data_IF_779238604277
#
_entry.id   IF_779238604277
#
_cell.length_a   1.000
_cell.length_b   1.000
_cell.length_c   1.000
_cell.angle_alpha   90.00
_cell.angle_beta   90.00
_cell.angle_gamma   90.00
#
_symmetry.space_group_name_H-M   'P 1'
#
loop_
_entity.id
_entity.type
_entity.pdbx_description
1 polymer ?
#
# COMPACT_ATOMS: atom_id res chain seq x y z
N UNK A 1 13.59 13.89 2.07
CA UNK A 1 14.07 12.89 2.22
C UNK A 1 13.36 11.88 1.00
N UNK A 2 14.20 10.47 0.51
CA UNK A 2 14.09 10.07 -0.66
C UNK A 2 14.94 8.77 -0.31
N UNK A 3 14.03 7.35 -0.48
CA UNK A 3 14.60 6.03 -0.75
C UNK A 3 14.62 5.11 -1.74
N UNK A 4 15.46 4.72 -2.24
CA UNK A 4 14.76 3.41 -3.15
C UNK A 4 14.17 2.00 -2.79
N UNK A 5 14.79 2.11 -1.21
CA UNK A 5 14.16 1.04 -0.50
C UNK A 5 12.45 1.77 0.33
N UNK A 6 11.08 0.82 -0.75
CA UNK A 6 10.14 1.81 0.45
C UNK A 6 9.76 1.85 1.73
N UNK A 7 10.22 0.16 2.14
CA UNK A 7 9.82 -0.16 3.92
C UNK A 7 10.67 1.11 4.54
N UNK A 8 11.97 1.41 3.84
CA UNK A 8 12.67 2.39 4.81
C UNK A 8 12.41 3.98 4.77
N UNK A 9 11.88 4.36 3.24
CA UNK A 9 11.08 5.54 2.88
C UNK A 9 9.74 5.91 3.92
N UNK A 10 8.78 4.83 4.36
CA UNK A 10 7.91 5.06 4.50
C UNK A 10 7.79 4.75 5.86
N UNK A 11 8.61 4.21 6.71
CA UNK A 11 8.94 4.27 8.53
C UNK A 11 9.51 5.87 8.63
N UNK A 12 10.90 6.17 7.49
CA UNK A 12 11.41 7.65 7.52
C UNK A 12 10.54 8.59 7.92
N UNK A 13 9.54 8.66 6.85
CA UNK A 13 8.64 9.73 6.80
C UNK A 13 7.39 9.78 7.88
N UNK A 14 7.18 8.65 8.38
CA UNK A 14 6.23 8.47 9.48
C UNK A 14 6.76 9.16 10.90
N UNK A 15 8.04 8.62 11.14
CA UNK A 15 8.96 9.18 12.35
C UNK A 15 9.24 10.88 11.97
N UNK A 16 9.60 11.40 10.91
CA UNK A 16 9.95 12.31 10.51
C UNK A 16 7.88 13.29 11.12
N UNK A 17 7.16 13.31 10.44
CA UNK A 17 6.02 13.58 10.82
C UNK A 17 5.50 13.35 12.28
N UNK A 18 6.14 12.16 12.75
CA UNK A 18 5.94 12.57 14.32
C UNK A 18 6.68 13.49 15.06
N UNK A 19 7.93 13.23 14.82
CA UNK A 19 8.38 14.48 15.66
C UNK A 19 8.65 15.83 15.14
N UNK A 20 8.28 15.84 13.66
CA UNK A 20 7.52 17.35 13.66
C UNK A 20 5.95 17.66 14.26
N UNK A 21 5.56 16.73 14.44
CA UNK A 21 3.97 17.33 15.47
C UNK A 21 4.64 17.44 16.94
N UNK A 22 5.74 16.29 17.33
CA UNK A 22 6.00 16.95 18.73
C UNK A 22 6.88 17.80 18.78
N UNK A 23 7.17 18.69 17.98
CA UNK A 23 8.11 19.95 18.23
C UNK A 23 7.04 20.92 17.57
N UNK A 24 5.80 20.76 17.45
CA UNK A 24 4.79 21.52 16.50
C UNK A 24 5.24 22.92 15.42
N UNK A 25 5.85 21.85 14.45
CA UNK A 25 6.30 22.04 12.55
C UNK A 25 5.22 21.70 12.05
N UNK A 26 4.65 22.07 11.19
CA UNK A 26 3.89 21.83 9.79
C UNK A 26 3.93 21.92 8.57
N UNK A 27 5.44 21.93 8.54
CA UNK A 27 5.92 22.23 6.74
C UNK A 27 5.64 21.02 6.21
N UNK A 28 5.74 21.19 4.75
CA UNK A 28 4.69 20.71 4.06
C UNK A 28 5.88 19.25 3.16
N UNK A 29 5.36 17.64 3.11
CA UNK A 29 6.19 16.88 2.93
C UNK A 29 5.49 16.53 1.39
N UNK A 30 7.32 16.52 0.72
CA UNK A 30 7.15 15.80 -0.28
C UNK A 30 7.72 14.19 -0.05
N UNK A 31 6.59 13.99 -1.02
CA UNK A 31 6.55 12.29 -0.93
C UNK A 31 7.63 11.65 -2.29
N UNK A 32 8.11 10.77 -2.52
CA UNK A 32 8.68 10.12 -3.56
C UNK A 32 9.58 9.00 -3.03
N UNK A 33 9.37 7.66 -4.15
CA UNK A 33 10.01 6.87 -4.09
C UNK A 33 11.28 6.75 -5.20
N UNK A 34 12.18 6.73 -4.97
CA UNK A 34 13.43 6.56 -5.85
C UNK A 34 13.78 5.67 -6.42
N UNK A 35 14.25 5.98 -8.08
CA UNK A 35 14.69 4.45 -8.51
C UNK A 35 13.77 3.78 -8.71
N UNK A 36 12.55 4.16 -8.95
CA UNK A 36 11.46 2.72 -8.81
C UNK A 36 11.41 1.94 -9.74
N UNK A 37 12.18 2.17 -10.85
CA UNK A 37 12.04 1.02 -11.61
C UNK A 37 11.36 1.07 -12.66
N UNK A 38 10.93 1.03 -14.32
CA UNK A 38 9.75 1.14 -14.98
C UNK A 38 8.91 0.31 -15.37
N UNK A 39 8.04 0.65 -16.27
CA UNK A 39 7.22 -0.43 -16.83
C UNK A 39 6.22 -0.45 -15.47
N UNK A 40 5.45 -1.59 -15.26
CA UNK A 40 4.44 -1.80 -14.43
C UNK A 40 4.87 -1.98 -12.86
N UNK A 41 6.24 -2.44 -12.90
CA UNK A 41 6.50 -2.66 -11.52
C UNK A 41 7.34 -1.33 -10.84
N UNK A 42 7.60 -0.72 -11.54
CA UNK A 42 8.19 1.14 -11.16
C UNK A 42 7.34 1.49 -10.73
N UNK A 43 5.74 1.29 -11.45
CA UNK A 43 4.11 2.03 -11.17
C UNK A 43 3.85 1.60 -9.31
N UNK A 44 3.68 0.26 -9.83
CA UNK A 44 3.32 -0.35 -8.36
C UNK A 44 4.33 -0.26 -7.28
N UNK A 45 5.33 -0.21 -7.46
CA UNK A 45 6.58 -0.03 -6.36
C UNK A 45 6.84 1.43 -5.74
N UNK A 46 6.45 3.01 -6.59
CA UNK A 46 6.22 3.89 -6.10
C UNK A 46 4.52 4.09 -5.88
N UNK A 47 3.54 3.19 -6.32
CA UNK A 47 2.27 3.11 -5.61
C UNK A 47 2.02 2.96 -4.30
N UNK A 48 3.03 1.74 -3.98
CA UNK A 48 2.81 0.59 -2.91
C UNK A 48 3.73 1.79 -1.28
N UNK A 49 4.77 3.04 -2.07
CA UNK A 49 5.41 3.58 -1.05
C UNK A 49 4.52 4.74 -1.21
N UNK A 50 4.39 5.68 -1.66
CA UNK A 50 3.83 6.92 -2.07
C UNK A 50 2.19 6.70 -1.09
N UNK A 51 1.66 5.36 -1.97
CA UNK A 51 0.30 5.52 -1.05
C UNK A 51 0.27 4.92 0.51
N UNK A 52 0.91 4.33 0.58
CA UNK A 52 1.33 3.78 2.15
C UNK A 52 1.22 5.47 3.09
N UNK A 53 1.92 6.50 2.85
CA UNK A 53 2.34 7.49 3.30
C UNK A 53 0.35 8.14 3.12
N UNK A 54 0.39 8.58 1.81
CA UNK A 54 -1.24 9.18 1.79
C UNK A 54 -1.93 8.37 2.20
N UNK A 55 -2.12 7.60 2.75
CA UNK A 55 -3.20 6.61 3.50
C UNK A 55 -3.07 6.87 5.01
N UNK A 56 -2.18 7.25 5.50
CA UNK A 56 -1.87 7.29 6.84
C UNK A 56 -2.39 9.32 6.92
N UNK A 57 -2.33 10.09 5.93
CA UNK A 57 -2.66 11.64 5.61
C UNK A 57 -1.62 11.98 6.01
N UNK A 58 -0.14 11.75 5.85
CA UNK A 58 0.84 11.63 5.61
C UNK A 58 1.56 12.32 3.84
N UNK A 59 1.94 13.97 3.62
CA UNK A 59 2.20 14.18 2.24
C UNK A 59 1.36 15.31 1.45
N UNK A 60 1.80 16.45 1.26
CA UNK A 60 1.30 17.84 0.42
C UNK A 60 1.36 17.48 -1.15
N UNK A 61 2.56 16.95 -1.44
CA UNK A 61 3.15 16.85 -2.66
C UNK A 61 3.95 15.45 -3.10
N UNK A 62 3.57 14.70 -4.06
CA UNK A 62 4.34 13.46 -4.69
C UNK A 62 5.00 13.88 -5.64
N UNK A 63 6.10 12.98 -6.05
CA UNK A 63 6.54 12.81 -7.54
C UNK A 63 6.88 11.26 -7.47
N UNK A 64 6.56 10.64 -8.63
CA UNK A 64 6.75 9.62 -9.23
C UNK A 64 8.07 9.40 -9.67
N UNK A 65 9.28 8.59 -9.55
CA UNK A 65 10.34 8.78 -10.45
C UNK A 65 10.41 6.79 -10.94
N UNK A 66 10.04 7.12 -12.15
CA UNK A 66 10.22 6.35 -13.42
C UNK A 66 12.28 5.85 -14.07
N UNK A 67 12.27 4.68 -14.52
CA UNK A 67 13.78 4.72 -15.09
C UNK A 67 12.79 4.86 -17.16
N UNK A 68 12.13 5.97 -16.77
CA UNK A 68 11.40 6.34 -18.32
C UNK A 68 11.67 7.54 -18.65
N UNK A 69 10.70 8.12 -19.59
CA UNK A 69 11.07 9.39 -20.31
C UNK A 69 9.87 10.42 -19.49
N UNK A 70 10.12 11.45 -18.87
CA UNK A 70 9.73 11.80 -17.52
C UNK A 70 8.50 12.32 -17.56
N UNK A 71 7.53 12.74 -19.08
CA UNK A 71 5.84 12.83 -19.37
C UNK A 71 5.25 11.35 -18.35
N UNK A 72 6.18 10.16 -18.58
CA UNK A 72 5.48 9.46 -18.51
C UNK A 72 4.93 8.57 -16.67
N UNK A 73 5.90 9.39 -15.98
CA UNK A 73 5.61 9.62 -14.78
C UNK A 73 4.56 10.45 -14.11
N UNK A 74 3.92 11.64 -15.00
CA UNK A 74 2.92 12.69 -14.48
C UNK A 74 1.45 11.74 -14.55
N UNK A 75 0.84 10.78 -15.81
CA UNK A 75 -0.04 10.23 -15.06
C UNK A 75 -0.64 9.10 -14.14
N UNK A 76 0.82 8.85 -13.97
CA UNK A 76 0.96 7.82 -12.45
C UNK A 76 0.70 8.90 -11.00
N UNK A 77 1.38 9.97 -11.06
CA UNK A 77 1.66 10.72 -10.03
C UNK A 77 0.11 11.30 -9.70
N UNK A 78 -1.03 11.68 -11.31
CA UNK A 78 -2.03 11.68 -10.91
C UNK A 78 -3.20 11.04 -10.48
N UNK A 79 -2.67 9.94 -11.17
CA UNK A 79 -3.60 8.95 -10.58
C UNK A 79 -3.77 8.86 -9.30
N UNK A 80 -2.52 8.69 -8.66
CA UNK A 80 -2.36 8.21 -7.40
C UNK A 80 -2.68 9.60 -6.66
N UNK A 81 -2.50 10.82 -6.75
CA UNK A 81 -3.33 11.89 -6.54
C UNK A 81 -5.10 11.76 -6.15
N UNK A 82 -5.52 11.46 -7.18
CA UNK A 82 -6.87 11.71 -7.62
C UNK A 82 -7.88 10.43 -6.60
N UNK A 83 -6.75 9.55 -6.71
CA UNK A 83 -7.39 8.30 -5.82
C UNK A 83 -7.40 8.23 -4.03
N UNK A 84 -6.55 9.21 -3.84
CA UNK A 84 -6.67 9.51 -2.17
C UNK A 84 -7.60 11.19 -1.80
N UNK A 85 -7.68 12.04 -2.96
CA UNK A 85 -8.16 12.92 -3.07
C UNK A 85 -9.77 13.34 -2.11
N UNK A 86 -10.54 12.24 -2.15
CA UNK A 86 -11.51 11.82 -1.94
C UNK A 86 -11.51 11.36 -0.46
N UNK A 87 -10.57 10.56 -0.06
CA UNK A 87 -10.59 9.81 1.46
C UNK A 87 -10.54 10.53 2.19
N UNK A 88 -11.50 9.88 3.40
CA UNK A 88 -11.21 10.72 5.06
C UNK A 88 -9.73 10.94 5.38
N UNK A 89 -9.37 12.03 5.92
CA UNK A 89 -7.95 11.47 7.02
C UNK A 89 -7.54 10.57 7.70
N UNK A 90 -6.34 10.41 8.28
CA UNK A 90 -5.62 9.74 9.06
C UNK A 90 -6.27 9.19 10.15
N UNK A 91 -6.37 7.91 9.85
CA UNK A 91 -7.13 6.78 10.61
C UNK A 91 -6.62 6.49 12.26
N UNK A 92 -6.59 6.77 13.29
CA UNK A 92 -6.07 6.47 14.24
C UNK A 92 -5.85 4.74 14.48
N UNK A 93 -4.87 4.45 14.53
CA UNK A 93 -4.30 3.03 15.08
C UNK A 93 -4.85 2.45 16.81
N UNK A 94 -6.03 1.64 16.14
CA UNK A 94 -6.67 1.03 17.16
C UNK A 94 -6.01 0.06 18.33
N UNK A 95 -4.71 -0.43 17.96
CA UNK A 95 -3.96 -0.71 18.91
C UNK A 95 -2.75 -0.93 18.52
N UNK A 96 -2.36 0.33 19.07
CA UNK A 96 -0.61 1.03 18.75
C UNK A 96 -0.28 -0.56 19.50
N UNK A 97 -0.38 -1.06 20.37
CA UNK A 97 0.40 -1.90 21.41
C UNK A 97 1.05 -3.22 20.08
N UNK A 98 0.22 -3.40 18.89
CA UNK A 98 -0.02 -4.27 18.01
C UNK A 98 0.95 -4.23 17.01
N UNK A 99 1.28 -2.73 16.66
CA UNK A 99 1.23 -2.21 15.24
C UNK A 99 2.79 -1.32 15.81
N UNK A 100 3.68 -1.00 15.17
CA UNK A 100 4.72 -0.03 15.08
C UNK A 100 4.73 0.16 13.43
N UNK A 101 4.34 1.55 13.31
CA UNK A 101 4.42 2.46 12.26
C UNK A 101 6.25 2.08 11.39
N UNK A 102 7.09 2.44 13.25
CA UNK A 102 8.32 2.40 12.52
C UNK A 102 9.55 1.21 12.11
N UNK A 103 8.92 0.20 12.66
CA UNK A 103 9.65 -1.38 13.17
C UNK A 103 8.30 -2.61 12.27
N UNK A 104 9.46 -3.07 11.59
CA UNK A 104 8.66 -4.19 10.48
C UNK A 104 8.54 -5.48 11.15
N UNK A 105 7.34 -5.52 11.65
CA UNK A 105 7.03 -7.02 12.40
C UNK A 105 5.71 -7.61 11.86
N UNK A 106 6.16 -9.59 11.38
CA UNK A 106 5.08 -9.85 10.49
C UNK A 106 4.24 -10.07 12.05
N UNK A 107 3.22 -10.24 11.67
CA UNK A 107 1.18 -10.27 12.70
C UNK A 107 1.49 -12.13 12.92
N UNK A 108 2.01 -12.95 11.80
CA UNK A 108 1.58 -14.19 11.62
C UNK A 108 2.94 -15.03 11.49
N UNK A 109 3.37 -16.34 11.31
CA UNK A 109 4.11 -17.03 11.13
C UNK A 109 4.60 -16.84 9.34
N UNK A 110 3.38 -16.65 8.76
CA UNK A 110 3.71 -16.61 7.31
C UNK A 110 5.15 -15.93 7.15
N UNK A 111 6.04 -16.19 6.06
CA UNK A 111 6.98 -16.19 6.02
C UNK A 111 7.15 -14.97 4.88
N UNK A 112 6.94 -15.51 3.72
CA UNK A 112 6.24 -15.33 2.43
C UNK A 112 5.09 -14.64 1.89
N UNK A 113 4.07 -13.66 1.91
CA UNK A 113 2.81 -13.80 1.55
C UNK A 113 2.56 -13.83 0.01
N UNK A 114 1.13 -14.66 0.31
CA UNK A 114 0.99 -15.36 -0.77
C UNK A 114 -0.12 -14.99 -2.03
N UNK A 115 -0.07 -14.92 -3.03
CA UNK A 115 -1.13 -14.43 -4.22
C UNK A 115 -2.04 -15.87 -4.16
N UNK A 116 -2.97 -14.84 -5.12
CA UNK A 116 -4.24 -16.19 -5.25
C UNK A 116 -4.43 -17.29 -4.95
N UNK A 117 -3.53 -18.18 -6.29
CA UNK A 117 -3.43 -19.13 -6.42
C UNK A 117 -2.67 -20.26 -5.32
N UNK A 118 -2.29 -19.40 -4.35
CA UNK A 118 -1.22 -20.03 -3.01
C UNK A 118 -1.85 -20.19 -2.22
N UNK A 119 -3.12 -19.65 -1.72
CA UNK A 119 -3.81 -19.30 -0.57
C UNK A 119 -4.31 -20.64 -0.51
N UNK A 120 -3.98 -20.96 1.07
CA UNK A 120 -4.69 -22.07 1.22
C UNK A 120 -6.67 -21.86 1.63
N UNK A 121 -7.53 -22.69 1.46
CA UNK A 121 -9.02 -23.01 1.38
C UNK A 121 -9.42 -22.08 2.65
N UNK A 122 -8.56 -22.55 3.45
CA UNK A 122 -9.34 -22.57 5.14
C UNK A 122 -8.88 -21.18 5.46
N UNK A 123 -7.90 -20.15 4.64
CA UNK A 123 -7.19 -18.70 5.12
C UNK A 123 -8.93 -18.12 4.96
N UNK A 124 -8.83 -17.32 6.01
CA UNK A 124 -9.75 -16.39 6.16
C UNK A 124 -9.20 -14.76 5.25
N UNK A 125 -9.96 -14.43 4.20
CA UNK A 125 -9.80 -13.35 3.16
C UNK A 125 -10.79 -12.25 3.41
N UNK A 126 -10.34 -11.33 3.89
CA UNK A 126 -11.22 -9.71 4.28
C UNK A 126 -11.27 -9.52 3.36
N UNK A 127 -12.32 -8.95 2.82
CA UNK A 127 -12.43 -7.66 2.15
C UNK A 127 -12.82 -6.42 2.64
N UNK A 128 -12.41 -5.57 1.49
CA UNK A 128 -12.46 -4.01 1.63
C UNK A 128 -13.90 -3.62 1.31
N UNK A 129 -14.68 -3.02 1.25
CA UNK A 129 -16.27 -2.07 0.74
C UNK A 129 -16.07 -0.75 1.29
N UNK A 130 -15.05 -0.09 1.88
CA UNK A 130 -15.27 0.90 2.02
C UNK A 130 -14.57 1.66 0.94
N UNK A 131 -14.22 3.24 0.95
CA UNK A 131 -13.86 3.85 0.15
C UNK A 131 -12.45 4.81 0.64
N UNK A 132 -11.71 3.72 1.59
CA UNK A 132 -10.65 3.59 2.18
C UNK A 132 -10.23 2.34 2.65
N UNK A 133 -9.93 1.21 1.49
CA UNK A 133 -9.86 0.25 1.99
C UNK A 133 -8.47 -0.36 2.97
N UNK A 134 -7.50 0.79 2.98
CA UNK A 134 -6.34 0.32 3.42
C UNK A 134 -6.55 0.53 5.05
N UNK A 135 -7.31 1.60 5.28
CA UNK A 135 -7.79 1.91 6.70
C UNK A 135 -8.72 0.82 7.46
N UNK A 136 -9.87 0.25 6.36
CA UNK A 136 -10.62 -0.67 7.10
C UNK A 136 -9.92 -1.97 7.00
N UNK A 137 -9.01 -2.57 6.42
CA UNK A 137 -8.40 -3.64 6.29
C UNK A 137 -7.36 -3.70 7.61
N UNK A 138 -6.55 -3.00 7.65
CA UNK A 138 -5.82 -2.50 8.58
C UNK A 138 -6.49 -2.69 10.25
N UNK A 139 -7.63 -1.77 10.39
CA UNK A 139 -8.31 -2.08 11.53
C UNK A 139 -9.01 -3.55 11.31
N UNK A 140 -9.46 -4.17 10.64
CA UNK A 140 -9.75 -5.34 10.61
C UNK A 140 -8.86 -6.63 11.09
N UNK A 141 -7.27 -6.20 10.17
CA UNK A 141 -6.12 -7.10 10.54
C UNK A 141 -5.79 -7.17 11.96
N UNK A 142 -6.22 -6.00 12.47
CA UNK A 142 -5.60 -6.08 13.74
C UNK A 142 -6.49 -6.32 14.56
N UNK A 143 -7.66 -6.54 15.13
CA UNK A 143 -9.00 -6.94 15.16
C UNK A 143 -8.50 -8.31 15.44
N UNK A 144 -7.92 -9.18 14.46
CA UNK A 144 -7.63 -10.72 14.68
C UNK A 144 -6.86 -10.85 15.72
N UNK A 145 -6.66 -12.38 16.24
CA UNK A 145 -5.94 -13.07 17.11
C UNK A 145 -4.77 -13.02 16.35
N UNK A 146 -3.69 -12.59 17.21
CA UNK A 146 -2.09 -12.76 17.14
C UNK A 146 -1.48 -13.93 16.51
N UNK A 147 -0.88 -13.90 15.07
CA UNK A 147 -0.93 -15.18 14.83
C UNK A 147 -1.24 -15.82 13.95
N UNK A 148 -2.41 -15.33 14.22
CA UNK A 148 -4.05 -15.89 12.59
C UNK A 148 -3.56 -15.72 11.82
N UNK A 149 -3.08 -16.37 10.62
CA UNK A 149 -2.98 -15.82 9.27
C UNK A 149 -4.07 -15.12 8.40
N UNK A 150 -3.88 -14.11 7.43
CA UNK A 150 -5.33 -13.65 6.59
C UNK A 150 -4.70 -13.18 5.36
N UNK A 151 -5.50 -13.70 4.41
CA UNK A 151 -5.34 -12.38 3.47
C UNK A 151 -6.25 -11.58 3.24
N UNK A 152 -6.26 -10.66 2.64
CA UNK A 152 -6.51 -8.98 2.00
C UNK A 152 -7.00 -9.13 0.42
N UNK A 153 -8.67 -8.64 0.34
CA UNK A 153 -9.24 -8.77 -0.90
C UNK A 153 -10.03 -7.37 -0.89
N UNK A 154 -9.80 -6.51 -2.71
CA UNK A 154 -10.53 -5.56 -2.64
C UNK A 154 -10.95 -5.78 -4.30
N UNK A 155 -12.15 -5.00 -4.37
CA UNK A 155 -13.01 -4.97 -5.93
C UNK A 155 -12.66 -3.64 -6.39
N UNK A 156 -12.22 -3.91 -7.85
CA UNK A 156 -11.99 -2.86 -8.59
C UNK A 156 -12.21 -2.94 -10.21
N UNK A 157 -13.41 -1.78 -10.89
CA UNK A 157 -13.82 -1.87 -11.67
C UNK A 157 -12.98 -0.95 -12.86
N UNK A 158 -11.64 -0.69 -12.59
CA UNK A 158 -10.96 0.10 -13.94
C UNK A 158 -11.06 -0.67 -15.15
N UNK A 159 -10.74 0.04 -15.96
CA UNK A 159 -11.35 -0.46 -17.58
C UNK A 159 -9.57 -1.23 -18.10
N UNK A 160 -8.47 -0.30 -17.64
CA UNK A 160 -6.62 -0.37 -17.86
C UNK A 160 -6.31 -1.41 -16.78
N UNK A 161 -5.28 -2.66 -16.86
CA UNK A 161 -4.90 -3.12 -16.14
C UNK A 161 -4.08 -2.39 -15.50
N UNK A 162 -3.06 -1.10 -15.63
CA UNK A 162 -1.81 -0.22 -15.29
C UNK A 162 -3.45 0.07 -14.13
N UNK A 163 -3.96 0.76 -14.53
CA UNK A 163 -4.98 1.69 -13.37
C UNK A 163 -5.00 0.81 -12.39
N UNK A 164 -5.69 -0.46 -12.54
CA UNK A 164 -6.38 -1.03 -11.46
C UNK A 164 -4.87 -1.84 -11.11
N UNK A 165 -3.80 -1.85 -10.96
CA UNK A 165 -2.22 -2.11 -10.54
C UNK A 165 -1.77 -1.00 -10.02
N UNK A 166 -1.66 -0.34 -10.10
CA UNK A 166 -1.32 1.65 -9.44
C UNK A 166 -2.55 1.53 -8.26
N UNK A 167 -3.91 1.57 -8.53
CA UNK A 167 -4.88 1.67 -7.03
C UNK A 167 -4.33 0.22 -6.70
N UNK A 168 -5.05 -0.77 -6.79
CA UNK A 168 -4.35 -1.73 -5.89
C UNK A 168 -3.29 -2.21 -4.94
N UNK A 169 -1.69 -1.40 -5.65
CA UNK A 169 -1.28 -1.41 -5.01
C UNK A 169 -0.98 -0.15 -3.95
N UNK A 170 -1.65 0.81 -4.09
CA UNK A 170 -2.00 1.87 -3.24
C UNK A 170 -2.33 1.42 -1.87
N UNK A 171 -3.67 0.89 -2.40
CA UNK A 171 -4.64 0.33 -1.59
C UNK A 171 -4.18 -0.87 -0.51
N UNK A 172 -3.40 -2.10 -1.04
CA UNK A 172 -3.55 -2.98 -0.41
C UNK A 172 -1.75 -3.05 0.13
N UNK A 173 -1.12 -2.87 -0.82
CA UNK A 173 0.47 -2.80 -0.71
C UNK A 173 0.78 -2.27 0.73
N UNK A 174 0.28 -1.19 1.34
CA UNK A 174 0.53 -0.95 2.52
C UNK A 174 0.62 -1.89 3.64
N UNK A 175 -0.69 -2.98 3.82
CA UNK A 175 -0.26 -3.66 4.64
C UNK A 175 0.60 -4.88 4.72
N UNK A 176 1.48 -5.15 3.72
CA UNK A 176 2.27 -6.03 3.14
C UNK A 176 3.68 -4.74 4.09
N UNK A 177 3.62 -3.90 4.00
CA UNK A 177 4.75 -2.93 4.23
C UNK A 177 4.51 -3.01 5.92
N UNK A 178 3.47 -2.91 6.10
CA UNK A 178 3.23 -2.74 7.57
C UNK A 178 3.11 -4.57 8.53
N UNK A 179 3.44 -5.43 7.53
CA UNK A 179 3.80 -6.81 8.44
C UNK A 179 2.61 -7.60 8.56
N UNK A 180 1.29 -6.81 8.32
CA UNK A 180 0.16 -7.12 9.05
C UNK A 180 -0.76 -8.42 7.76
N UNK A 181 -0.95 -8.58 6.58
CA UNK A 181 -1.23 -9.24 5.97
C UNK A 181 -0.68 -10.83 5.20
N UNK A 182 -1.05 -11.69 4.93
CA UNK A 182 -0.10 -12.95 4.75
C UNK A 182 -0.53 -13.17 3.48
N UNK A 183 -1.66 -12.82 2.89
CA UNK A 183 -1.72 -13.06 1.23
C UNK A 183 -2.75 -11.54 0.72
N UNK A 184 -2.89 -12.21 -0.64
CA UNK A 184 -3.63 -10.94 -1.69
C UNK A 184 -4.62 -11.95 -2.81
N UNK A 185 -6.04 -11.21 -2.86
CA UNK A 185 -6.96 -11.66 -3.70
C UNK A 185 -7.42 -10.52 -3.75
N UNK A 186 -7.10 -9.73 -5.40
CA UNK A 186 -7.49 -8.45 -6.17
C UNK A 186 -8.67 -8.78 -7.20
N UNK A 187 -10.42 -8.88 -6.93
CA UNK A 187 -11.25 -9.09 -7.33
C UNK A 187 -11.14 -7.92 -8.67
N UNK A 188 -11.17 -8.54 -9.74
CA UNK A 188 -11.53 -7.57 -11.15
C UNK A 188 -12.17 -8.56 -12.14
N UNK A 189 -13.28 -8.67 -12.33
CA UNK A 189 -13.78 -9.48 -13.48
C UNK A 189 -13.53 -9.54 -14.91
N UNK A 190 -13.20 -8.25 -15.33
CA UNK A 190 -12.66 -8.01 -16.24
C UNK A 190 -11.51 -7.99 -17.33
N UNK A 191 -10.77 -8.70 -15.80
CA UNK A 191 -8.84 -9.03 -16.29
C UNK A 191 -9.21 -10.86 -16.22
N UNK A 192 -7.83 -10.88 -16.85
CA UNK A 192 -7.90 -12.39 -16.82
C UNK A 192 -7.35 -13.05 -15.47
N UNK A 193 -7.56 -14.27 -14.76
CA UNK A 193 -6.88 -14.58 -13.23
C UNK A 193 -5.43 -14.64 -13.44
N UNK A 194 -4.37 -14.95 -14.51
CA UNK A 194 -3.38 -14.93 -14.67
C UNK A 194 -2.49 -13.41 -14.41
N UNK A 195 -3.84 -12.58 -15.31
CA UNK A 195 -3.39 -11.10 -15.44
C UNK A 195 -3.18 -10.30 -14.24
N UNK A 196 -4.20 -11.01 -13.45
CA UNK A 196 -4.29 -10.08 -11.88
C UNK A 196 -3.51 -10.84 -10.62
N UNK A 197 -2.83 -12.08 -10.92
CA UNK A 197 -2.24 -12.93 -10.21
C UNK A 197 -0.68 -12.56 -10.58
N UNK A 198 -0.20 -11.93 -11.63
CA UNK A 198 0.85 -11.33 -12.25
C UNK A 198 1.48 -10.14 -11.06
N UNK A 199 -0.46 -9.17 -11.06
CA UNK A 199 0.14 -7.85 -10.60
C UNK A 199 -0.25 -8.01 -8.47
N UNK A 200 -0.27 -9.45 -8.16
CA UNK A 200 -0.61 -9.61 -6.75
C UNK A 200 0.55 -9.90 -6.48
N UNK A 201 1.53 -10.74 -7.48
CA UNK A 201 2.98 -10.76 -7.43
C UNK A 201 3.94 -9.48 -7.40
N UNK A 202 4.00 -8.78 -8.01
CA UNK A 202 4.24 -7.47 -8.28
C UNK A 202 4.42 -7.00 -7.18
N UNK A 203 2.60 -6.78 -6.55
CA UNK A 203 2.76 -5.80 -5.01
C UNK A 203 3.71 -6.56 -4.05
N UNK A 204 3.51 -8.01 -4.37
CA UNK A 204 4.24 -8.93 -3.18
C UNK A 204 5.79 -8.50 -3.05
N UNK A 205 6.65 -7.76 -3.77
CA UNK A 205 7.83 -8.12 -4.30
C UNK A 205 8.52 -6.77 -3.97
#
# INVERSE_FOLDING_TARGET
>A
MKSSNTRVMVAAYRLLADEMAREGMDYPLHLGVTEAGSGLEGRIKSAVGIGALLADGIGDTIRVSLTEAPEREIPVARLLADHFAERPGRFPVRHPERFSPYEFRRRSAVQVPLTRSELPADMPVLEACSKNPTAELRAALLDLEPGCPAAVSCRYCESSLETLAVKAAADLGPLFLDGLADGIRIVAPQFGEGELEEVERMILQ
#
